data_IF_716905913579
#
_entry.id   IF_716905913579
#
_cell.length_a   1.000
_cell.length_b   1.000
_cell.length_c   1.000
_cell.angle_alpha   90.00
_cell.angle_beta   90.00
_cell.angle_gamma   90.00
#
_symmetry.space_group_name_H-M   'P 1'
#
loop_
_entity.id
_entity.type
_entity.pdbx_description
1 polymer ?
#
# COMPACT_ATOMS: atom_id res chain seq x y z
N UNK A 1 -24.45 17.34 -11.02
CA UNK A 1 -22.68 17.22 -10.33
C UNK A 1 -21.95 16.38 -10.92
N UNK A 2 -20.81 16.79 -11.77
CA UNK A 2 -20.25 16.06 -12.63
C UNK A 2 -19.31 14.79 -12.15
N UNK A 3 -20.04 13.68 -12.11
CA UNK A 3 -19.44 12.70 -11.55
C UNK A 3 -18.46 12.28 -12.43
N UNK A 4 -17.40 12.77 -13.26
CA UNK A 4 -16.25 11.81 -13.61
C UNK A 4 -15.21 12.52 -13.68
N UNK A 5 -14.35 12.11 -12.21
CA UNK A 5 -12.81 12.58 -12.04
C UNK A 5 -12.30 11.20 -12.90
N UNK A 6 -11.79 11.24 -13.61
CA UNK A 6 -10.85 10.41 -14.37
C UNK A 6 -9.87 9.32 -13.35
N UNK A 7 -9.43 10.12 -12.36
CA UNK A 7 -8.17 9.65 -11.57
C UNK A 7 -9.20 8.30 -10.16
N UNK A 8 -10.18 8.58 -9.99
CA UNK A 8 -10.93 7.77 -9.13
C UNK A 8 -10.96 6.37 -9.75
N UNK A 9 -10.66 5.95 -11.13
CA UNK A 9 -10.28 4.69 -11.75
C UNK A 9 -8.88 4.21 -11.06
N UNK A 10 -8.04 5.28 -11.22
CA UNK A 10 -6.62 4.46 -10.46
C UNK A 10 -6.59 3.67 -9.30
N UNK A 11 -5.61 2.54 -9.39
CA UNK A 11 -5.97 1.65 -8.31
C UNK A 11 -5.83 1.79 -7.35
N UNK A 12 -4.33 3.10 -7.01
CA UNK A 12 -4.15 3.14 -6.26
C UNK A 12 -5.26 4.39 -4.58
N UNK A 13 -6.29 4.88 -5.92
CA UNK A 13 -7.44 5.48 -4.95
C UNK A 13 -8.38 4.76 -4.74
N UNK A 14 -8.94 3.52 -5.28
CA UNK A 14 -9.44 2.51 -5.10
C UNK A 14 -8.84 1.91 -3.74
N UNK A 15 -7.52 1.49 -3.70
CA UNK A 15 -6.53 1.20 -2.44
C UNK A 15 -7.06 2.21 -1.23
N UNK A 16 -7.28 3.27 -1.32
CA UNK A 16 -7.53 3.62 -0.22
C UNK A 16 -9.17 4.13 0.38
N UNK A 17 -9.68 3.75 -1.03
CA UNK A 17 -11.49 3.68 -0.58
C UNK A 17 -11.17 2.67 0.13
N UNK A 18 -10.20 1.36 -0.03
CA UNK A 18 -10.98 0.02 0.60
C UNK A 18 -10.27 0.13 1.95
N UNK A 19 -9.65 0.93 2.40
CA UNK A 19 -8.71 1.20 3.42
C UNK A 19 -10.47 2.22 4.44
N UNK A 20 -11.09 2.78 3.35
CA UNK A 20 -11.69 3.65 3.81
C UNK A 20 -12.93 2.97 4.91
N UNK A 21 -13.32 2.04 3.96
CA UNK A 21 -14.73 1.38 3.98
C UNK A 21 -14.35 0.22 5.95
N UNK A 22 -13.08 -0.49 5.84
CA UNK A 22 -13.21 -1.24 7.18
C UNK A 22 -12.08 -0.17 8.45
N UNK A 23 -12.02 0.89 8.51
CA UNK A 23 -11.24 1.77 9.13
C UNK A 23 -12.11 1.57 10.82
N UNK A 24 -13.14 1.33 11.52
CA UNK A 24 -13.62 0.97 12.48
C UNK A 24 -13.32 -0.22 12.90
N UNK A 25 -12.60 -1.28 11.85
CA UNK A 25 -12.59 -2.58 12.11
C UNK A 25 -10.68 -2.56 12.26
N UNK A 26 -10.31 -2.66 13.49
CA UNK A 26 -8.91 -2.91 13.37
C UNK A 26 -8.31 -4.16 13.18
N UNK A 27 -9.22 -5.29 13.30
CA UNK A 27 -8.61 -6.53 12.36
C UNK A 27 -8.86 -6.43 10.38
N UNK A 28 -10.27 -6.23 10.56
CA UNK A 28 -9.67 -6.12 9.00
C UNK A 28 -9.27 -4.56 7.92
N UNK A 29 -8.81 -3.80 9.02
CA UNK A 29 -7.83 -2.68 8.60
C UNK A 29 -6.36 -3.40 8.30
N UNK A 30 -6.07 -4.20 9.69
CA UNK A 30 -4.70 -4.43 9.59
C UNK A 30 -4.69 -5.82 8.15
N UNK A 31 -5.92 -6.85 8.06
CA UNK A 31 -4.88 -7.45 7.47
C UNK A 31 -5.77 -6.62 5.55
N UNK A 32 -6.21 -5.95 5.09
CA UNK A 32 -6.38 -5.06 3.93
C UNK A 32 -5.51 -4.42 4.07
N UNK A 33 -4.65 -3.39 4.49
CA UNK A 33 -3.67 -2.99 4.55
C UNK A 33 -2.60 -3.66 4.02
N UNK A 34 -2.29 -4.73 4.88
CA UNK A 34 -1.34 -6.22 4.47
C UNK A 34 -1.13 -6.50 3.43
N UNK A 35 -3.21 -6.82 2.79
CA UNK A 35 -2.41 -7.02 1.73
C UNK A 35 -1.93 -6.38 0.38
N UNK A 36 -2.29 -5.16 0.31
CA UNK A 36 -1.98 -4.39 -0.37
C UNK A 36 -0.45 -4.29 -0.13
N UNK A 37 -0.42 -3.82 0.78
CA UNK A 37 1.39 -3.50 1.37
C UNK A 37 1.89 -4.94 0.62
N UNK A 38 1.20 -6.19 0.27
CA UNK A 38 2.41 -7.36 -0.17
C UNK A 38 2.25 -6.79 -1.66
N UNK A 39 0.91 -6.60 -2.15
CA UNK A 39 0.77 -6.10 -3.79
C UNK A 39 1.54 -5.37 -3.91
N UNK A 40 1.94 -4.09 -3.47
CA UNK A 40 3.11 -3.39 -4.03
C UNK A 40 4.83 -3.57 -3.34
N UNK A 41 4.61 -4.83 -2.47
CA UNK A 41 6.34 -5.34 -2.53
C UNK A 41 6.18 -6.13 -3.15
N UNK A 42 5.28 -6.79 -4.31
CA UNK A 42 5.52 -7.47 -4.74
C UNK A 42 6.14 -6.99 -6.69
N UNK A 43 5.31 -6.02 -6.46
CA UNK A 43 5.41 -4.71 -7.92
C UNK A 43 6.92 -4.61 -7.67
N UNK A 44 7.54 -3.79 -6.63
CA UNK A 44 8.77 -3.31 -6.47
C UNK A 44 9.78 -5.03 -6.85
N UNK A 45 9.79 -5.92 -6.34
CA UNK A 45 10.17 -6.92 -6.38
C UNK A 45 10.82 -7.29 -7.73
N UNK A 46 9.22 -7.54 -8.85
CA UNK A 46 9.34 -7.67 -9.94
C UNK A 46 10.18 -6.79 -10.94
N UNK A 47 10.13 -5.23 -10.13
CA UNK A 47 11.10 -4.81 -10.98
C UNK A 47 12.46 -4.39 -10.73
N UNK A 48 12.84 -4.67 -9.51
CA UNK A 48 14.26 -5.04 -9.00
C UNK A 48 14.84 -6.11 -9.02
N UNK A 49 14.36 -7.03 -9.06
CA UNK A 49 15.10 -8.38 -8.77
C UNK A 49 14.86 -8.94 -10.33
N UNK A 50 16.18 -9.81 -10.86
CA UNK A 50 16.74 -10.39 -11.61
C UNK A 50 15.30 -11.51 -11.92
N UNK A 51 15.27 -12.30 -10.68
CA UNK A 51 14.18 -13.69 -10.68
C UNK A 51 13.48 -13.28 -9.78
N UNK A 52 13.07 -12.24 -10.16
CA UNK A 52 11.11 -11.84 -9.61
C UNK A 52 10.59 -12.99 -9.87
N UNK A 53 9.82 -13.32 -11.03
CA UNK A 53 8.79 -14.11 -11.57
C UNK A 53 9.16 -15.42 -10.63
N UNK A 54 10.39 -16.08 -10.10
CA UNK A 54 10.31 -16.98 -9.02
C UNK A 54 10.51 -16.76 -7.40
N UNK A 55 10.52 -15.33 -7.40
CA UNK A 55 10.50 -14.95 -6.20
C UNK A 55 8.36 -14.57 -5.78
N UNK A 56 8.28 -14.04 -6.65
CA UNK A 56 6.45 -13.45 -6.72
C UNK A 56 5.69 -15.08 -6.90
N UNK A 57 5.82 -15.79 -7.71
CA UNK A 57 5.44 -16.72 -7.68
C UNK A 57 5.51 -18.28 -6.85
N UNK A 58 6.44 -18.23 -6.81
CA UNK A 58 6.58 -19.10 -5.52
C UNK A 58 6.50 -18.84 -3.56
N UNK A 59 5.21 -18.92 -3.68
CA UNK A 59 4.49 -18.57 -2.50
C UNK A 59 5.59 -18.94 -1.02
N UNK A 60 5.72 -20.00 -1.68
CA UNK A 60 6.06 -21.42 -0.10
C UNK A 60 7.93 -21.00 -0.11
N UNK A 61 8.64 -20.71 -0.97
CA UNK A 61 9.89 -20.68 -0.56
C UNK A 61 10.06 -18.88 -0.05
N UNK A 62 9.44 -18.69 -1.03
CA UNK A 62 9.09 -16.72 -1.04
C UNK A 62 8.23 -16.39 -0.12
N UNK A 63 7.66 -16.46 1.16
CA UNK A 63 6.46 -15.71 2.29
C UNK A 63 7.58 -14.20 2.07
N UNK A 64 6.12 -13.30 2.02
CA UNK A 64 6.05 -11.89 2.14
C UNK A 64 7.72 -11.99 3.32
N UNK A 65 7.94 -12.38 4.16
CA UNK A 65 8.73 -11.82 4.94
C UNK A 65 10.57 -12.16 4.25
N UNK A 66 10.27 -13.41 3.56
CA UNK A 66 11.41 -13.08 2.33
C UNK A 66 11.79 -12.42 1.70
N UNK A 67 10.78 -11.92 1.30
CA UNK A 67 10.75 -10.86 0.40
C UNK A 67 10.71 -9.54 1.12
N UNK A 68 10.38 -9.31 2.06
CA UNK A 68 10.98 -8.01 2.60
C UNK A 68 12.56 -7.74 3.19
N UNK A 69 12.81 -9.12 3.36
CA UNK A 69 14.19 -9.36 3.82
C UNK A 69 15.09 -9.16 2.32
N UNK A 70 14.47 -10.15 0.97
CA UNK A 70 15.29 -9.48 0.04
C UNK A 70 15.31 -7.87 0.31
N UNK A 71 14.49 -7.19 -0.05
CA UNK A 71 13.97 -5.86 -0.13
C UNK A 71 15.45 -5.24 0.77
N UNK A 72 15.39 -5.44 1.38
CA UNK A 72 16.26 -4.81 2.84
C UNK A 72 17.99 -5.13 2.39
N UNK A 73 18.15 -6.42 2.35
CA UNK A 73 19.14 -6.84 1.79
C UNK A 73 19.90 -6.31 0.85
N UNK A 74 19.41 -5.77 -0.11
CA UNK A 74 19.58 -5.27 -1.53
C UNK A 74 19.36 -3.34 -1.37
N UNK A 75 19.21 -3.18 -0.30
CA UNK A 75 19.27 -1.93 0.19
C UNK A 75 17.92 -0.88 -0.29
N UNK A 76 16.61 -1.63 -1.61
CA UNK A 76 16.08 -1.21 -1.70
C UNK A 76 14.85 -0.51 -0.33
N UNK A 77 14.76 -1.14 0.21
CA UNK A 77 14.12 -0.91 1.60
C UNK A 77 15.13 -0.83 2.79
N UNK A 78 14.79 0.73 3.56
CA UNK A 78 15.89 0.80 4.56
C UNK A 78 15.17 0.08 5.78
N UNK A 79 16.56 -0.13 6.49
CA UNK A 79 16.85 -0.89 7.98
C UNK A 79 14.70 -0.75 9.09
N UNK A 80 15.07 0.81 8.75
CA UNK A 80 13.67 1.14 9.91
C UNK A 80 12.33 0.81 9.00
N UNK A 81 12.37 0.65 7.77
CA UNK A 81 11.13 0.59 7.14
C UNK A 81 10.72 -1.05 7.21
N UNK A 82 11.89 -1.57 7.14
CA UNK A 82 12.01 -3.11 7.09
C UNK A 82 11.35 -3.81 8.52
N UNK A 83 12.05 -3.27 9.84
CA UNK A 83 11.58 -3.26 10.59
C UNK A 83 9.98 -3.22 11.11
N UNK A 84 9.52 -2.05 10.95
CA UNK A 84 8.03 -1.60 10.57
C UNK A 84 7.35 -2.67 9.29
N UNK A 85 7.52 -3.17 8.65
CA UNK A 85 6.96 -4.37 7.91
C UNK A 85 6.98 -5.90 8.93
N UNK A 86 8.45 -5.71 8.96
CA UNK A 86 8.10 -7.27 9.54
C UNK A 86 7.37 -7.34 11.08
N UNK A 87 7.08 -6.08 11.82
CA UNK A 87 6.26 -5.98 12.56
C UNK A 87 4.96 -5.76 12.42
N UNK A 88 4.64 -5.73 11.27
CA UNK A 88 3.21 -5.07 11.24
C UNK A 88 2.35 -6.65 10.12
N UNK A 89 3.36 -7.20 10.06
CA UNK A 89 2.90 -8.58 9.42
C UNK A 89 3.06 -9.48 10.48
N UNK A 90 3.56 -9.07 11.55
CA UNK A 90 3.48 -10.41 12.88
C UNK A 90 1.96 -9.97 13.34
N UNK A 91 1.67 -8.65 13.11
CA UNK A 91 0.43 -8.04 13.56
C UNK A 91 -1.11 -7.98 12.80
N UNK A 92 -0.72 -8.76 11.71
CA UNK A 92 -1.63 -9.63 10.63
C UNK A 92 -1.62 -10.79 10.92
N UNK A 93 -0.55 -11.30 11.31
CA UNK A 93 -0.77 -13.00 11.89
C UNK A 93 -1.80 -13.32 13.29
N UNK A 94 -1.32 -12.13 14.12
CA UNK A 94 -2.27 -12.11 15.10
C UNK A 94 -3.45 -11.93 14.61
N UNK A 95 -3.84 -11.03 13.93
CA UNK A 95 -5.47 -10.48 13.26
C UNK A 95 -5.93 -11.56 12.44
N UNK A 96 -5.24 -12.31 12.16
CA UNK A 96 -5.86 -13.47 10.72
C UNK A 96 -6.08 -14.93 11.67
N UNK A 97 -5.31 -15.26 13.06
CA UNK A 97 -5.03 -16.32 13.86
C UNK A 97 -6.61 -16.06 15.23
N UNK A 98 -5.73 -14.80 15.87
CA UNK A 98 -6.46 -14.61 17.20
C UNK A 98 -7.77 -15.16 17.23
N UNK A 99 -8.91 -15.63 18.12
CA UNK A 99 -9.97 -15.62 18.57
C UNK A 99 -10.82 -14.37 18.63
N UNK A 100 -10.06 -13.41 19.54
CA UNK A 100 -10.09 -12.01 19.45
C UNK A 100 -8.84 -11.43 19.07
N UNK A 101 -9.36 -10.66 18.56
CA UNK A 101 -8.17 -9.63 18.07
C UNK A 101 -8.37 -8.16 18.53
N UNK A 102 -7.26 -7.43 18.97
CA UNK A 102 -7.45 -6.04 19.51
C UNK A 102 -5.91 -5.58 19.03
N UNK A 103 -5.54 -3.70 18.82
CA UNK A 103 -4.45 -3.38 19.13
C UNK A 103 -4.49 -3.11 19.98
N UNK A 104 -3.19 -3.07 21.16
CA UNK A 104 -2.99 -2.37 22.29
C UNK A 104 -2.22 -1.35 22.05
N UNK A 105 -1.98 -0.39 23.08
CA UNK A 105 -0.49 0.61 22.90
C UNK A 105 0.95 0.04 23.08
N UNK A 106 1.14 -1.28 23.64
CA UNK A 106 2.06 -2.06 23.82
C UNK A 106 2.60 -2.72 22.42
N UNK A 107 1.60 -2.88 21.42
CA UNK A 107 1.46 -3.83 19.94
C UNK A 107 2.37 -2.17 19.10
N UNK A 108 1.49 -0.99 19.60
CA UNK A 108 2.10 0.27 18.80
C UNK A 108 3.80 1.00 19.07
N UNK A 109 4.08 0.58 20.30
CA UNK A 109 5.28 0.92 20.88
C UNK A 109 6.41 1.03 20.12
N UNK A 110 6.63 0.35 19.54
CA UNK A 110 7.54 0.07 18.52
C UNK A 110 7.80 1.47 17.40
N UNK A 111 6.57 2.22 17.04
CA UNK A 111 6.33 3.56 15.95
C UNK A 111 7.28 4.16 16.71
N UNK A 112 8.35 5.30 15.89
CA UNK A 112 9.03 6.19 16.12
C UNK A 112 7.88 7.63 16.57
N UNK A 113 6.79 7.99 16.01
CA UNK A 113 5.76 8.46 16.28
C UNK A 113 4.84 8.38 16.84
N UNK A 114 5.06 9.17 18.35
CA UNK A 114 4.47 8.48 19.37
C UNK A 114 2.48 9.06 19.56
N UNK A 115 2.36 9.38 18.09
CA UNK A 115 0.88 9.46 17.50
C UNK A 115 0.28 8.26 17.31
N UNK A 116 0.86 7.50 16.78
CA UNK A 116 0.74 5.84 16.41
C UNK A 116 0.64 5.00 17.79
N UNK A 117 1.09 5.70 18.97
CA UNK A 117 1.05 4.33 19.74
C UNK A 117 -0.58 4.67 20.53
N UNK A 118 -1.39 5.49 19.71
CA UNK A 118 -2.90 5.48 20.49
C UNK A 118 -3.26 4.57 19.31
N UNK A 119 -4.10 3.19 19.57
CA UNK A 119 -4.74 2.38 18.62
C UNK A 119 -5.92 3.16 17.35
N UNK A 120 -6.68 4.64 18.05
CA UNK A 120 -7.46 4.92 17.50
C UNK A 120 -6.75 5.71 16.39
N UNK A 121 -5.34 5.92 16.03
CA UNK A 121 -4.45 6.50 14.98
C UNK A 121 -4.60 5.25 14.18
N UNK A 122 -4.77 3.92 14.14
CA UNK A 122 -4.14 2.86 13.32
C UNK A 122 -4.50 3.13 12.19
N UNK A 123 -6.08 3.93 12.07
CA UNK A 123 -6.32 3.73 9.98
C UNK A 123 -5.10 4.97 9.56
N UNK A 124 -4.98 6.06 10.25
CA UNK A 124 -4.01 6.80 9.35
C UNK A 124 -2.49 6.32 9.77
N UNK A 125 -1.89 5.69 10.44
CA UNK A 125 -1.11 4.87 10.52
C UNK A 125 -1.05 3.70 9.26
N UNK A 126 -1.87 3.06 9.15
CA UNK A 126 -2.18 2.19 7.85
C UNK A 126 -2.03 2.89 6.68
N UNK A 127 -2.71 4.05 6.51
CA UNK A 127 -2.59 4.94 5.42
C UNK A 127 -1.07 5.52 5.06
N UNK A 128 -0.44 6.06 5.66
CA UNK A 128 0.37 6.76 5.94
C UNK A 128 1.49 5.37 5.68
N UNK A 129 1.44 4.29 5.66
CA UNK A 129 2.27 3.22 6.03
C UNK A 129 2.30 3.07 4.39
N UNK A 130 1.12 2.56 3.92
CA UNK A 130 1.03 2.77 2.03
C UNK A 130 1.43 3.75 1.29
N UNK A 131 0.93 4.48 1.43
CA UNK A 131 0.70 5.78 1.00
C UNK A 131 2.56 6.40 1.02
N UNK A 132 3.41 6.10 2.15
CA UNK A 132 4.55 6.36 2.33
C UNK A 132 6.02 5.12 1.50
N UNK A 133 5.26 3.90 1.47
CA UNK A 133 5.84 2.94 0.53
C UNK A 133 5.40 3.48 -0.94
N UNK A 134 4.19 3.89 -1.25
CA UNK A 134 4.08 4.35 -2.75
C UNK A 134 4.50 5.41 -2.53
N UNK A 135 4.96 6.32 -2.40
CA UNK A 135 5.67 7.56 -2.43
C UNK A 135 7.57 7.13 -2.70
N UNK A 136 7.56 6.16 -1.92
CA UNK A 136 9.53 5.94 -1.89
C UNK A 136 9.39 5.35 -3.53
N UNK A 137 8.84 4.30 -3.84
CA UNK A 137 8.68 3.94 -5.24
C UNK A 137 7.91 4.05 -6.43
N UNK A 138 7.74 5.78 -6.42
CA UNK A 138 6.57 6.34 -7.39
C UNK A 138 7.27 6.09 -8.47
N UNK A 139 8.73 5.81 -9.46
CA UNK A 139 9.11 5.33 -10.41
C UNK A 139 8.22 4.16 -11.00
N UNK A 140 8.10 3.19 -9.92
CA UNK A 140 7.85 1.65 -10.54
C UNK A 140 6.96 1.68 -9.92
N UNK A 141 5.69 1.83 -9.17
CA UNK A 141 4.20 1.87 -8.78
C UNK A 141 3.55 3.14 -9.41
N UNK A 142 3.62 3.89 -9.69
CA UNK A 142 3.58 5.25 -10.26
C UNK A 142 2.42 4.47 -11.57
N UNK A 143 2.99 4.00 -12.32
CA UNK A 143 2.89 3.66 -13.66
C UNK A 143 1.65 2.45 -13.93
N UNK A 144 1.96 1.48 -12.89
CA UNK A 144 1.19 0.40 -12.65
C UNK A 144 -0.24 0.25 -11.89
N UNK A 145 -0.54 1.58 -11.07
CA UNK A 145 -1.41 1.78 -10.11
C UNK A 145 -1.81 2.98 -10.28
N UNK A 146 -1.67 3.84 -10.45
CA UNK A 146 -1.70 5.19 -10.66
C UNK A 146 -1.59 6.02 -12.16
N UNK A 147 -1.65 5.14 -13.32
CA UNK A 147 -1.22 5.45 -15.09
C UNK A 147 -1.72 6.99 -14.73
N UNK A 148 -3.11 6.89 -14.98
CA UNK A 148 -4.04 8.22 -14.74
C UNK A 148 -3.30 9.64 -14.55
N UNK A 149 -3.05 9.69 -13.58
CA UNK A 149 -2.28 10.59 -12.21
C UNK A 149 -0.98 11.06 -12.89
N UNK A 150 -0.30 9.79 -13.05
CA UNK A 150 1.54 9.70 -14.07
C UNK A 150 0.91 10.15 -15.72
N UNK A 151 0.57 9.99 -16.37
CA UNK A 151 -0.14 10.79 -17.30
C UNK A 151 -0.47 12.19 -17.86
N UNK A 152 -0.79 12.36 -16.61
CA UNK A 152 -2.10 13.83 -16.17
C UNK A 152 -2.94 13.79 -17.34
N UNK A 153 -3.73 12.46 -17.47
CA UNK A 153 -4.70 12.15 -18.32
C UNK A 153 -6.09 13.28 -18.02
N UNK A 154 -6.31 13.77 -16.74
CA UNK A 154 -7.72 14.54 -16.29
C UNK A 154 -6.98 16.10 -16.45
N UNK A 155 -6.01 16.44 -16.74
CA UNK A 155 -6.02 18.22 -17.05
C UNK A 155 -5.73 17.99 -18.79
N UNK A 156 -6.13 17.54 -19.24
CA UNK A 156 -6.81 17.33 -20.74
C UNK A 156 -7.82 18.22 -21.04
N UNK A 157 -7.57 19.49 -21.34
CA UNK A 157 -8.94 20.42 -22.10
C UNK A 157 -9.88 19.25 -22.95
N UNK A 158 -10.86 18.96 -22.53
CA UNK A 158 -11.63 18.57 -23.64
C UNK A 158 -11.62 19.41 -25.17
N UNK A 159 -11.34 18.90 -25.92
CA UNK A 159 -11.41 19.37 -27.30
C UNK A 159 -12.44 19.47 -27.85
N UNK A 160 -12.94 21.24 -27.69
CA UNK A 160 -14.33 21.78 -27.90
C UNK A 160 -14.84 21.00 -29.00
N UNK A 161 -15.76 20.38 -29.38
CA UNK A 161 -16.88 20.79 -30.70
C UNK A 161 -17.20 21.76 -31.20
N UNK A 162 -16.06 22.74 -31.97
CA UNK A 162 -16.22 23.79 -32.69
C UNK A 162 -17.36 23.23 -33.48
N UNK A 163 -19.02 23.51 -33.37
CA UNK A 163 -19.67 23.34 -34.54
C UNK A 163 -19.10 24.85 -35.47
N UNK A 164 -18.90 24.71 -36.71
CA UNK A 164 -19.09 25.46 -37.88
C UNK A 164 -20.58 25.59 -37.90
N UNK A 165 -20.77 27.00 -38.13
CA UNK A 165 -22.25 27.46 -38.91
C UNK A 165 -22.01 27.60 -39.95
N UNK A 166 -23.11 27.37 -40.70
CA UNK A 166 -22.62 27.85 -42.58
C UNK A 166 -24.54 28.06 -42.39
#
# INVERSE_FOLDING_TARGET
MSDDNPYLDDTIIKVFMELGKVKESPRLLVLVAHGFIELLVNTVIDAKCKNSKKITSNRRDYPHSAKLLILNETGVLPDDLYRIFDWFRKLRNRAAHEPIFSVTKSDLSILKNKKYHDPENLYEFCTVLIGGFWNEHLDILGPVFAPRIMSGEGDKPKSGSRKESA
#
